data_IF_883549446061
#
_entry.id   IF_883549446061
#
_cell.length_a   1.000
_cell.length_b   1.000
_cell.length_c   1.000
_cell.angle_alpha   90.00
_cell.angle_beta   90.00
_cell.angle_gamma   90.00
#
_symmetry.space_group_name_H-M   'P 1'
#
loop_
_entity.id
_entity.type
_entity.pdbx_description
1 polymer ?
#
# COMPACT_ATOMS: atom_id res chain seq x y z
N UNK A 1 -7.02 0.59 -3.73
CA UNK A 1 -5.61 -0.26 -3.53
C UNK A 1 -6.42 -1.58 -4.00
N UNK A 2 -7.79 -2.16 -3.75
CA UNK A 2 -8.12 -3.49 -4.08
C UNK A 2 -7.77 -4.03 -5.80
N UNK A 3 -8.23 -2.82 -6.49
CA UNK A 3 -7.80 -2.47 -8.20
C UNK A 3 -6.59 -2.96 -8.59
N UNK A 4 -5.25 -2.52 -7.73
CA UNK A 4 -4.48 -2.98 -7.85
C UNK A 4 -3.87 -4.26 -7.18
N UNK A 5 -4.46 -5.02 -5.97
CA UNK A 5 -4.72 -6.00 -5.34
C UNK A 5 -4.67 -6.84 -6.80
N UNK A 6 -6.06 -7.31 -7.11
CA UNK A 6 -6.67 -7.37 -8.39
C UNK A 6 -5.85 -7.80 -9.57
N UNK A 7 -5.49 -7.01 -9.98
CA UNK A 7 -4.17 -6.60 -11.27
C UNK A 7 -3.21 -7.63 -10.65
N UNK A 8 -2.40 -7.82 -10.02
CA UNK A 8 -1.33 -8.32 -9.07
C UNK A 8 -1.84 -10.10 -9.63
N UNK A 9 -2.64 -10.37 -8.65
CA UNK A 9 -3.86 -11.56 -9.19
C UNK A 9 -3.89 -12.45 -10.25
N UNK A 10 -4.46 -11.09 -11.29
CA UNK A 10 -4.93 -11.54 -12.60
C UNK A 10 -2.99 -11.58 -13.36
N UNK A 11 -1.99 -10.95 -13.11
CA UNK A 11 -0.65 -11.02 -13.80
C UNK A 11 -0.10 -12.76 -13.16
N UNK A 12 -0.51 -12.61 -11.86
CA UNK A 12 0.19 -14.43 -11.35
C UNK A 12 -0.98 -15.13 -12.30
N UNK A 13 -2.25 -15.17 -12.84
CA UNK A 13 -3.02 -16.25 -12.82
C UNK A 13 -2.78 -16.38 -14.58
N UNK A 14 -1.84 -15.05 -15.29
CA UNK A 14 -1.36 -15.17 -16.58
C UNK A 14 0.02 -15.94 -16.54
N UNK A 15 0.76 -15.41 -15.50
CA UNK A 15 1.83 -16.74 -15.45
C UNK A 15 1.92 -17.94 -15.61
N UNK A 16 0.19 -18.67 -14.90
CA UNK A 16 0.47 -20.08 -14.74
C UNK A 16 -0.31 -20.65 -15.56
N UNK A 17 -1.14 -19.72 -16.74
CA UNK A 17 -2.09 -20.32 -17.51
C UNK A 17 -1.47 -19.97 -19.20
N UNK A 18 -0.23 -18.93 -18.70
CA UNK A 18 -0.04 -18.61 -20.86
C UNK A 18 -0.97 -18.14 -20.97
N UNK A 19 -1.96 -17.07 -20.85
CA UNK A 19 -3.06 -16.19 -21.75
C UNK A 19 -3.17 -15.15 -20.63
N UNK A 20 -3.80 -13.99 -21.44
CA UNK A 20 -3.93 -12.92 -20.50
C UNK A 20 -5.27 -13.12 -20.10
N UNK A 21 -4.97 -12.32 -18.79
CA UNK A 21 -6.73 -12.44 -17.81
C UNK A 21 -6.49 -10.70 -17.80
N UNK A 22 -7.80 -10.63 -18.83
CA UNK A 22 -8.34 -8.86 -18.47
C UNK A 22 -9.10 -7.80 -18.05
N UNK A 23 -9.59 -9.44 -17.11
CA UNK A 23 -11.13 -9.16 -16.52
C UNK A 23 -11.08 -9.32 -14.79
N UNK A 24 -11.06 -8.69 -13.99
CA UNK A 24 -11.56 -9.81 -12.76
C UNK A 24 -12.62 -8.71 -12.08
N UNK A 25 -13.09 -9.27 -10.29
CA UNK A 25 -14.66 -8.90 -9.86
C UNK A 25 -13.86 -8.52 -8.70
N UNK A 26 -14.40 -7.60 -7.57
CA UNK A 26 -14.25 -6.50 -6.82
C UNK A 26 -15.14 -7.38 -5.59
N UNK A 27 -15.55 -7.79 -5.13
CA UNK A 27 -17.18 -8.00 -4.36
C UNK A 27 -17.09 -7.36 -2.88
N UNK A 28 -18.03 -6.16 -2.79
CA UNK A 28 -18.35 -5.16 -1.73
C UNK A 28 -19.15 -5.89 -0.66
N UNK A 29 -18.87 -6.67 0.68
CA UNK A 29 -19.78 -7.43 1.54
C UNK A 29 -20.53 -6.64 2.39
N UNK A 30 -20.50 -5.47 2.20
CA UNK A 30 -20.92 -4.26 2.43
C UNK A 30 -22.23 -3.46 2.00
N UNK A 31 -22.17 -4.07 0.64
CA UNK A 31 -23.85 -3.40 -0.14
C UNK A 31 -24.39 -4.57 -1.09
N UNK A 32 -23.30 -6.10 -0.63
CA UNK A 32 -23.49 -7.50 -1.64
C UNK A 32 -23.47 -7.13 -3.45
N UNK A 33 -22.71 -5.98 -3.74
CA UNK A 33 -22.43 -6.04 -5.13
C UNK A 33 -21.29 -6.19 -5.70
N UNK A 34 -21.07 -6.38 -6.82
CA UNK A 34 -20.03 -7.40 -7.67
C UNK A 34 -19.52 -6.30 -8.78
N UNK A 35 -18.23 -5.78 -8.71
CA UNK A 35 -17.88 -4.67 -9.66
C UNK A 35 -17.19 -5.69 -10.45
N UNK A 36 -16.94 -5.56 -11.92
CA UNK A 36 -16.07 -5.97 -13.21
C UNK A 36 -15.42 -4.81 -12.97
N UNK A 37 -13.92 -5.30 -13.26
CA UNK A 37 -12.74 -4.35 -13.34
C UNK A 37 -12.29 -4.80 -14.40
N UNK A 38 -12.00 -4.19 -15.38
CA UNK A 38 -10.97 -4.28 -16.45
C UNK A 38 -9.46 -4.16 -16.38
N UNK A 39 -9.21 -4.84 -16.40
CA UNK A 39 -7.10 -5.01 -16.50
C UNK A 39 -6.67 -4.40 -17.35
N UNK A 40 -6.19 -3.08 -17.27
CA UNK A 40 -5.34 -2.24 -18.25
C UNK A 40 -4.37 -1.83 -17.71
N UNK A 41 -2.96 -1.45 -18.86
CA UNK A 41 -1.93 -1.58 -18.31
C UNK A 41 -1.39 -0.39 -17.13
N UNK A 42 -2.19 0.34 -17.22
CA UNK A 42 -2.04 1.37 -16.01
C UNK A 42 -2.22 0.27 -15.03
N UNK A 43 -3.08 -0.57 -14.67
CA UNK A 43 -3.04 -1.17 -13.50
C UNK A 43 -1.82 -2.49 -13.56
N UNK A 44 -1.47 -2.74 -14.30
CA UNK A 44 0.08 -3.36 -14.29
C UNK A 44 1.56 -2.68 -14.14
N UNK A 45 1.45 -1.35 -14.78
CA UNK A 45 2.56 -0.55 -14.64
C UNK A 45 2.65 -0.41 -12.85
N UNK A 46 1.23 0.01 -11.88
CA UNK A 46 0.82 0.34 -10.73
C UNK A 46 1.36 -0.87 -10.09
N UNK A 47 1.15 -2.11 -10.24
CA UNK A 47 1.41 -3.11 -9.35
C UNK A 47 3.26 -3.42 -9.65
N UNK A 48 3.73 -3.37 -11.19
CA UNK A 48 5.32 -3.02 -11.15
C UNK A 48 5.79 -2.08 -9.76
N UNK A 49 5.65 -1.48 -9.66
CA UNK A 49 5.81 0.20 -9.30
C UNK A 49 5.77 -0.46 -8.12
N UNK A 50 4.73 -0.94 -7.19
CA UNK A 50 4.46 -1.26 -5.94
C UNK A 50 5.38 -2.19 -5.56
N UNK A 51 5.77 -3.10 -6.49
CA UNK A 51 6.71 -4.39 -6.32
C UNK A 51 7.76 -3.76 -6.17
N UNK A 52 8.35 -2.97 -7.06
CA UNK A 52 9.91 -2.29 -7.13
C UNK A 52 9.91 -1.32 -5.64
N UNK A 53 8.95 -0.34 -5.42
CA UNK A 53 8.83 0.49 -4.04
C UNK A 53 8.85 -0.93 -2.78
N UNK A 54 8.23 -2.40 -2.63
CA UNK A 54 8.82 -3.33 -1.54
C UNK A 54 9.85 -3.98 -1.90
N UNK A 55 10.92 -3.52 -3.00
CA UNK A 55 11.83 -4.58 -2.94
C UNK A 55 13.37 -3.69 -2.65
N UNK A 56 12.49 -2.61 -2.51
CA UNK A 56 13.94 -1.24 -2.55
C UNK A 56 13.75 -0.55 -0.75
N UNK A 57 12.85 -1.87 -0.10
CA UNK A 57 12.67 -1.07 1.18
C UNK A 57 14.11 -1.79 2.00
N UNK A 58 14.45 -0.85 2.80
CA UNK A 58 15.55 -0.91 3.88
C UNK A 58 15.43 -0.76 5.02
N UNK A 59 16.39 -1.54 6.23
CA UNK A 59 15.70 -1.67 7.27
C UNK A 59 16.75 -0.44 8.30
N UNK A 60 17.25 0.21 7.17
CA UNK A 60 17.93 1.52 7.88
C UNK A 60 17.16 2.24 7.08
N UNK A 61 16.25 2.67 6.73
CA UNK A 61 15.15 3.59 5.94
C UNK A 61 13.98 3.38 6.35
N UNK A 62 13.64 3.61 7.36
CA UNK A 62 11.77 3.52 7.53
C UNK A 62 11.15 4.41 6.82
N UNK A 63 10.23 4.58 6.26
CA UNK A 63 9.39 5.20 5.14
C UNK A 63 8.65 6.17 6.58
N UNK A 64 8.66 7.47 5.98
CA UNK A 64 7.70 8.13 6.40
C UNK A 64 6.07 7.96 6.79
N UNK A 65 6.02 8.39 7.93
CA UNK A 65 4.40 8.46 8.55
C UNK A 65 3.27 8.12 7.38
N UNK A 66 2.25 7.87 7.16
CA UNK A 66 0.86 7.50 5.87
C UNK A 66 0.52 9.28 5.93
N UNK A 67 0.59 9.78 5.10
CA UNK A 67 -0.13 11.80 5.17
C UNK A 67 -1.55 11.39 6.01
N UNK A 68 -2.61 10.09 5.53
CA UNK A 68 -3.69 9.55 5.83
C UNK A 68 -3.66 9.40 7.60
N UNK A 69 -3.68 9.56 8.53
CA UNK A 69 -3.71 9.43 9.76
C UNK A 69 -4.71 8.27 10.43
N UNK A 70 -5.90 8.33 9.60
CA UNK A 70 -6.85 6.43 9.98
C UNK A 70 -5.88 5.76 9.61
N UNK A 71 -4.92 5.77 8.82
CA UNK A 71 -4.29 4.50 8.48
C UNK A 71 -3.36 3.86 9.39
N UNK A 72 -2.82 4.99 9.61
CA UNK A 72 -1.85 4.24 11.01
C UNK A 72 -2.88 4.52 12.36
N UNK A 73 -3.65 4.75 12.64
CA UNK A 73 -4.37 4.12 13.77
C UNK A 73 -5.20 2.76 13.85
N UNK A 74 -5.40 2.38 12.35
CA UNK A 74 -5.45 0.63 12.43
C UNK A 74 -4.36 -0.38 11.74
N UNK A 75 -3.36 0.62 11.92
CA UNK A 75 -2.29 -0.26 11.18
C UNK A 75 -1.81 -1.38 11.98
N UNK A 76 -1.68 -2.73 11.85
CA UNK A 76 -0.67 -3.92 12.86
C UNK A 76 0.47 -3.34 13.44
N UNK A 77 1.58 -2.56 12.91
CA UNK A 77 2.94 -2.00 13.11
C UNK A 77 2.82 -0.73 14.00
N UNK A 78 1.45 -0.36 14.73
CA UNK A 78 1.11 1.46 14.77
C UNK A 78 1.92 1.16 16.52
N UNK A 79 2.06 -0.06 17.29
CA UNK A 79 2.60 -0.46 18.42
C UNK A 79 3.90 -0.01 18.59
N UNK A 80 4.55 -0.65 17.60
CA UNK A 80 6.26 -0.06 17.26
C UNK A 80 6.53 0.95 16.58
N UNK A 81 5.78 1.37 15.86
CA UNK A 81 6.04 2.58 15.32
C UNK A 81 6.04 3.57 15.61
N UNK A 82 4.70 3.70 16.97
CA UNK A 82 4.76 4.96 17.93
C UNK A 82 4.64 6.28 17.32
N UNK A 83 3.63 6.20 16.21
CA UNK A 83 3.85 7.48 15.40
C UNK A 83 3.26 8.67 15.99
N UNK A 84 2.62 8.50 16.87
CA UNK A 84 2.52 10.25 18.19
C UNK A 84 3.65 10.30 18.66
N UNK A 85 4.60 9.76 19.19
CA UNK A 85 5.67 9.91 20.03
C UNK A 85 6.83 9.77 19.56
N UNK A 86 6.90 9.53 18.15
CA UNK A 86 7.92 10.00 17.17
C UNK A 86 8.02 11.66 16.98
N UNK A 87 6.79 12.15 16.50
CA UNK A 87 6.31 13.15 16.13
C UNK A 87 6.58 13.98 17.21
N UNK A 88 6.07 13.48 18.16
CA UNK A 88 6.40 14.38 19.69
C UNK A 88 8.16 14.99 19.66
N UNK A 89 8.97 13.74 19.69
CA UNK A 89 10.20 13.75 19.66
C UNK A 89 10.97 14.37 18.75
N UNK A 90 11.08 14.33 17.40
CA UNK A 90 11.55 15.28 16.83
C UNK A 90 11.27 16.25 16.71
N UNK A 91 9.55 16.65 17.34
CA UNK A 91 9.16 18.32 17.59
C UNK A 91 10.05 18.82 18.50
N UNK A 92 10.62 18.29 19.47
CA UNK A 92 11.43 18.78 20.68
C UNK A 92 12.66 18.76 20.12
N UNK A 93 13.11 18.10 19.61
CA UNK A 93 14.78 17.98 18.88
C UNK A 93 14.53 19.55 18.14
N UNK A 94 14.01 20.15 17.55
CA UNK A 94 13.81 21.60 17.03
C UNK A 94 13.56 22.78 17.94
N UNK A 95 13.20 22.49 19.34
CA UNK A 95 13.41 23.69 20.47
C UNK A 95 14.96 23.46 21.22
N UNK A 96 15.32 22.22 21.18
CA UNK A 96 16.04 22.30 21.97
C UNK A 96 17.14 22.58 21.12
N UNK A 97 17.43 22.83 20.01
CA UNK A 97 18.40 23.22 19.02
C UNK A 97 18.40 25.28 19.01
N UNK A 98 17.73 25.52 19.38
CA UNK A 98 17.49 27.16 19.64
C UNK A 98 17.89 27.84 20.72
N UNK A 99 18.56 26.91 21.56
CA UNK A 99 19.28 27.59 22.96
C UNK A 99 20.51 27.60 22.70
#
# INVERSE_FOLDING_TARGET
NDEVQLAAYCMLLEDYLGEPVRMGYIYLFGTNERYAITITDWHRERVAQVVEAIRNMRIDKIPDFAENRNKCEKCSTVQYCMPEETEMLEGTEQEGLKS
#
